data_IF_620969875936
#
_entry.id   IF_620969875936
#
_cell.length_a   1.000
_cell.length_b   1.000
_cell.length_c   1.000
_cell.angle_alpha   90.00
_cell.angle_beta   90.00
_cell.angle_gamma   90.00
#
_symmetry.space_group_name_H-M   'P 1'
#
loop_
_entity.id
_entity.type
_entity.pdbx_description
1 polymer ?
#
# COMPACT_ATOMS: atom_id res chain seq x y z
N UNK A 1 -13.30 -1.58 -18.82
CA UNK A 1 -13.97 -1.66 -17.59
C UNK A 1 -15.59 -1.22 -18.24
N UNK A 2 -16.48 -2.61 -17.97
CA UNK A 2 -17.75 -2.70 -18.53
C UNK A 2 -18.84 -2.91 -17.75
N UNK A 3 -19.94 -1.31 -18.02
CA UNK A 3 -21.08 -1.44 -17.25
C UNK A 3 -22.13 -2.17 -17.60
N UNK A 4 -22.81 -3.06 -17.85
CA UNK A 4 -23.76 -4.11 -17.86
C UNK A 4 -25.27 -3.59 -17.63
N UNK A 5 -26.17 -3.40 -18.25
CA UNK A 5 -27.51 -3.27 -17.73
C UNK A 5 -28.01 -4.57 -18.11
N UNK A 6 -29.45 -5.25 -17.52
CA UNK A 6 -29.75 -6.54 -17.73
C UNK A 6 -30.47 -6.50 -18.99
N UNK A 7 -30.22 -5.25 -20.11
CA UNK A 7 -30.62 -6.11 -21.63
C UNK A 7 -29.34 -6.29 -22.37
N UNK A 8 -29.04 -7.61 -23.14
CA UNK A 8 -28.04 -8.07 -23.63
C UNK A 8 -27.95 -6.87 -24.91
N UNK A 9 -27.56 -5.93 -24.97
CA UNK A 9 -26.95 -5.14 -26.31
C UNK A 9 -25.76 -4.20 -26.33
N UNK A 10 -25.15 -4.84 -27.28
CA UNK A 10 -23.53 -4.80 -27.42
C UNK A 10 -23.35 -3.56 -27.02
N UNK A 11 -22.09 -3.34 -26.56
CA UNK A 11 -21.23 -2.21 -26.22
C UNK A 11 -21.77 -0.56 -26.99
N UNK A 12 -22.37 -0.37 -25.52
CA UNK A 12 -22.69 1.31 -25.17
C UNK A 12 -21.16 1.91 -24.46
N UNK A 13 -20.28 2.73 -25.15
CA UNK A 13 -19.33 3.52 -24.36
C UNK A 13 -18.94 3.53 -22.99
N UNK A 14 -17.58 3.17 -23.00
CA UNK A 14 -17.33 3.30 -21.25
C UNK A 14 -17.88 4.29 -20.13
N UNK A 15 -18.11 4.05 -19.59
CA UNK A 15 -18.88 5.21 -19.21
C UNK A 15 -18.06 6.10 -18.21
N UNK A 16 -18.30 7.74 -18.38
CA UNK A 16 -17.06 8.44 -17.95
C UNK A 16 -16.64 8.94 -16.54
N UNK A 17 -17.49 7.91 -15.59
CA UNK A 17 -17.39 7.92 -14.12
C UNK A 17 -18.15 6.39 -13.60
N UNK A 18 -16.92 6.10 -12.60
CA UNK A 18 -17.09 4.71 -11.99
C UNK A 18 -18.02 4.74 -10.99
N UNK A 19 -18.65 5.84 -10.83
CA UNK A 19 -19.68 5.81 -9.27
C UNK A 19 -21.17 5.79 -10.18
N UNK A 20 -21.06 5.55 -11.69
CA UNK A 20 -22.91 5.36 -12.00
C UNK A 20 -22.75 4.04 -12.27
N UNK A 21 -21.68 2.81 -12.18
CA UNK A 21 -22.21 1.59 -12.28
C UNK A 21 -22.85 1.10 -11.26
N UNK A 22 -24.00 0.15 -11.09
CA UNK A 22 -24.06 -0.73 -10.08
C UNK A 22 -22.83 -1.92 -9.55
N UNK A 23 -22.34 -2.60 -10.87
CA UNK A 23 -21.51 -3.55 -10.81
C UNK A 23 -20.24 -3.16 -12.16
N UNK A 24 -19.39 -3.26 -11.23
CA UNK A 24 -17.74 -3.31 -12.22
C UNK A 24 -17.35 -4.84 -12.66
N UNK A 25 -17.72 -5.25 -13.96
CA UNK A 25 -17.04 -6.43 -14.47
C UNK A 25 -15.73 -6.19 -15.16
N UNK A 26 -15.02 -6.40 -14.64
CA UNK A 26 -13.22 -6.44 -15.20
C UNK A 26 -13.40 -7.84 -16.11
N UNK A 27 -12.92 -7.41 -17.71
CA UNK A 27 -13.02 -8.19 -19.00
C UNK A 27 -11.42 -8.89 -18.45
N UNK A 28 -11.33 -9.98 -18.27
CA UNK A 28 -10.08 -10.90 -18.35
C UNK A 28 -8.82 -10.34 -18.69
N UNK A 29 -8.49 -9.02 -19.46
CA UNK A 29 -7.09 -8.56 -20.02
C UNK A 29 -6.84 -7.85 -18.55
N UNK A 30 -8.01 -6.73 -18.14
CA UNK A 30 -7.74 -6.19 -16.88
C UNK A 30 -7.54 -7.08 -15.79
N UNK A 31 -7.93 -8.06 -15.37
CA UNK A 31 -7.35 -9.40 -14.30
C UNK A 31 -5.97 -9.35 -14.71
N UNK A 32 -5.21 -9.79 -15.98
CA UNK A 32 -4.26 -10.04 -16.00
C UNK A 32 -2.95 -9.07 -15.78
N UNK A 33 -4.07 -7.67 -16.30
CA UNK A 33 -3.03 -6.51 -15.33
C UNK A 33 -3.18 -6.48 -14.30
N UNK A 34 -3.58 -6.75 -13.42
CA UNK A 34 -3.99 -6.79 -11.73
C UNK A 34 -2.41 -8.02 -11.11
N UNK A 35 -2.51 -9.07 -12.40
CA UNK A 35 -1.57 -10.44 -11.91
C UNK A 35 -0.55 -9.81 -12.17
N UNK A 36 0.16 -8.92 -13.00
CA UNK A 36 1.35 -8.54 -13.31
C UNK A 36 1.44 -7.25 -12.92
N UNK A 37 0.69 -7.07 -11.75
CA UNK A 37 0.72 -5.46 -10.68
C UNK A 37 2.12 -5.86 -10.34
N UNK A 38 3.01 -4.67 -10.28
CA UNK A 38 4.24 -4.48 -8.80
C UNK A 38 3.30 -4.66 -7.63
N UNK A 39 2.33 -4.06 -7.61
CA UNK A 39 1.63 -4.46 -6.05
C UNK A 39 0.64 -5.79 -5.67
N UNK A 40 0.84 -6.69 -6.65
CA UNK A 40 0.00 -8.10 -6.76
C UNK A 40 0.99 -8.75 -5.92
N UNK A 41 1.70 -8.09 -4.65
CA UNK A 41 2.63 -9.31 -3.97
C UNK A 41 2.16 -10.30 -3.11
N UNK A 42 2.97 -11.72 -3.69
CA UNK A 42 2.65 -12.33 -2.22
C UNK A 42 2.50 -12.39 -1.25
N UNK A 43 2.05 -12.99 0.14
CA UNK A 43 1.94 -12.66 1.25
C UNK A 43 3.59 -12.63 2.20
N UNK A 44 4.63 -13.17 1.69
CA UNK A 44 5.92 -13.32 1.91
C UNK A 44 6.66 -12.76 1.12
N UNK A 45 6.40 -11.79 0.27
CA UNK A 45 6.98 -10.96 -0.42
C UNK A 45 6.57 -9.80 0.45
N UNK A 46 5.36 -9.28 0.94
CA UNK A 46 4.85 -8.37 1.30
C UNK A 46 5.46 -8.47 3.32
N UNK A 47 5.88 -9.82 3.53
CA UNK A 47 6.42 -10.00 5.14
C UNK A 47 7.89 -9.27 5.02
N UNK A 48 8.92 -9.73 4.16
CA UNK A 48 10.01 -9.28 3.57
C UNK A 48 10.13 -7.75 3.92
N UNK A 49 9.10 -7.59 2.98
CA UNK A 49 9.33 -5.72 2.80
C UNK A 49 8.93 -5.35 4.22
N UNK A 50 8.02 -5.48 4.95
CA UNK A 50 7.29 -5.38 6.08
C UNK A 50 8.29 -5.58 7.15
N UNK A 51 9.29 -6.29 7.36
CA UNK A 51 10.62 -7.00 7.70
C UNK A 51 11.79 -5.84 7.85
N UNK A 52 12.06 -5.50 6.63
CA UNK A 52 13.25 -4.87 6.19
C UNK A 52 12.85 -2.89 6.93
N UNK A 53 11.36 -2.63 6.98
CA UNK A 53 10.79 -1.32 7.13
C UNK A 53 11.02 -1.18 8.84
N UNK A 54 10.68 -2.29 9.14
CA UNK A 54 10.59 -2.32 10.65
C UNK A 54 12.44 -2.34 11.29
N UNK A 55 13.06 -2.93 10.71
CA UNK A 55 14.72 -3.25 10.76
C UNK A 55 15.36 -1.52 10.57
N UNK A 56 15.05 -0.96 9.71
CA UNK A 56 15.65 0.13 9.27
C UNK A 56 15.33 1.25 10.62
N UNK A 57 13.37 1.07 10.62
CA UNK A 57 12.99 1.57 12.05
C UNK A 57 13.30 1.86 13.06
N UNK A 58 13.88 0.36 13.91
CA UNK A 58 14.29 0.19 14.80
C UNK A 58 15.88 0.52 15.05
N UNK A 59 16.62 0.90 13.94
CA UNK A 59 18.04 0.81 13.93
C UNK A 59 18.27 2.46 14.03
N UNK A 60 17.22 3.13 13.43
CA UNK A 60 17.28 4.56 13.54
C UNK A 60 16.89 4.74 14.82
N UNK A 61 15.66 4.42 15.27
CA UNK A 61 14.94 4.71 16.91
C UNK A 61 16.49 4.40 17.94
N UNK A 62 17.00 3.26 17.92
CA UNK A 62 17.79 2.70 18.84
C UNK A 62 19.41 3.96 18.72
N UNK A 63 19.95 4.13 17.69
CA UNK A 63 20.88 5.46 17.43
C UNK A 63 20.56 6.37 18.05
N UNK A 64 19.56 6.59 17.86
CA UNK A 64 18.54 8.29 17.84
C UNK A 64 18.34 8.43 19.77
N UNK A 65 17.95 7.24 20.43
CA UNK A 65 17.82 7.29 21.82
C UNK A 65 19.45 7.11 22.14
N UNK A 66 20.60 6.11 22.20
CA UNK A 66 21.92 6.62 22.37
C UNK A 66 22.21 8.15 22.26
N UNK A 67 22.15 8.24 21.16
CA UNK A 67 23.05 9.56 21.13
C UNK A 67 22.07 11.06 22.01
N UNK A 68 20.60 10.33 22.33
CA UNK A 68 20.10 10.84 23.70
C UNK A 68 20.91 10.81 25.05
N UNK A 69 21.30 9.78 24.98
CA UNK A 69 21.66 9.26 26.53
C UNK A 69 23.11 9.61 26.68
N UNK A 70 24.21 10.10 25.49
CA UNK A 70 25.42 10.33 24.79
C UNK A 70 25.12 12.02 25.40
N UNK A 71 24.36 12.35 24.86
CA UNK A 71 23.99 14.04 24.87
C UNK A 71 23.31 14.32 25.93
N UNK A 72 23.12 13.66 27.06
CA UNK A 72 23.08 14.16 27.89
C UNK A 72 23.51 15.22 29.08
N UNK A 73 24.36 16.06 29.14
CA UNK A 73 24.97 16.30 30.12
C UNK A 73 24.25 16.29 31.87
N UNK A 74 25.34 15.85 32.62
CA UNK A 74 24.73 15.75 33.78
C UNK A 74 23.83 16.72 34.04
N UNK A 75 22.49 16.05 34.57
CA UNK A 75 21.57 17.34 35.50
C UNK A 75 22.39 17.07 36.99
N UNK A 76 22.86 18.41 37.22
CA UNK A 76 23.73 18.74 38.15
C UNK A 76 22.70 19.13 38.88
N UNK A 77 21.77 18.47 39.89
CA UNK A 77 20.61 18.84 40.74
C UNK A 77 20.60 20.04 41.49
N UNK A 78 20.37 21.22 40.99
CA UNK A 78 20.11 22.51 41.93
C UNK A 78 19.76 21.80 43.18
N UNK A 79 20.56 22.23 44.36
CA UNK A 79 20.66 21.58 45.66
C UNK A 79 19.43 22.86 46.35
#
# INVERSE_FOLDING_TARGET
>A
MLCLSADLQAIQSEPASVAECPYVVFTGAEAVSMANSPWNLSISEAAQIGGVIWLVWGAAWGLRTLANFLNSPDKEPEA
#
